data_IF_981722392774
#
_entry.id   IF_981722392774
#
_cell.length_a   1.000
_cell.length_b   1.000
_cell.length_c   1.000
_cell.angle_alpha   90.00
_cell.angle_beta   90.00
_cell.angle_gamma   90.00
#
_symmetry.space_group_name_H-M   'P 1'
#
loop_
_entity.id
_entity.type
_entity.pdbx_description
1 polymer ?
#
# COMPACT_ATOMS: atom_id res chain seq x y z
N UNK A 1 0.61 20.48 14.85
CA UNK A 1 -0.18 19.98 14.43
C UNK A 1 -1.30 20.07 14.84
N UNK A 2 -2.26 20.56 14.48
CA UNK A 2 -3.68 20.00 15.98
C UNK A 2 -4.59 18.82 15.07
N UNK A 3 -5.40 18.71 15.90
CA UNK A 3 -6.88 17.22 15.74
C UNK A 3 -7.35 17.50 14.83
N UNK A 4 -8.12 19.22 14.30
CA UNK A 4 -8.96 19.27 13.42
C UNK A 4 -8.11 19.55 12.21
N UNK A 5 -6.97 19.82 12.12
CA UNK A 5 -5.56 19.53 10.72
C UNK A 5 -5.87 18.05 10.25
N UNK A 6 -5.23 17.24 11.41
CA UNK A 6 -5.02 15.77 11.40
C UNK A 6 -6.94 15.09 10.68
N UNK A 7 -7.80 15.76 10.85
CA UNK A 7 -9.23 15.25 10.61
C UNK A 7 -9.38 15.55 9.20
N UNK A 8 -8.38 16.76 9.02
CA UNK A 8 -9.31 17.35 7.60
C UNK A 8 -7.85 16.94 6.64
N UNK A 9 -6.80 16.51 7.37
CA UNK A 9 -5.73 15.55 6.08
C UNK A 9 -6.40 14.40 5.64
N UNK A 10 -7.21 13.67 7.09
CA UNK A 10 -8.10 11.88 6.85
C UNK A 10 -9.11 12.25 6.23
N UNK A 11 -9.73 13.28 5.57
CA UNK A 11 -10.44 13.77 4.76
C UNK A 11 -10.48 13.81 3.76
N UNK A 12 -9.04 14.26 3.57
CA UNK A 12 -8.87 14.81 1.86
C UNK A 12 -8.31 13.18 1.62
N UNK A 13 -8.33 11.90 1.98
CA UNK A 13 -7.39 10.96 2.31
C UNK A 13 -6.16 10.38 2.31
N UNK A 14 -5.55 10.91 3.00
CA UNK A 14 -4.13 10.94 3.53
C UNK A 14 -4.14 9.83 4.94
N UNK A 15 -3.23 9.01 5.07
CA UNK A 15 -3.30 8.14 6.08
C UNK A 15 -2.63 8.42 7.53
N UNK A 16 -3.94 8.46 8.36
CA UNK A 16 -3.41 8.71 9.47
C UNK A 16 -2.94 7.76 10.27
N UNK A 17 -1.37 7.20 10.42
CA UNK A 17 -1.12 6.56 11.29
C UNK A 17 -0.82 6.02 12.58
N UNK A 18 -0.16 5.24 13.25
CA UNK A 18 -0.23 5.07 14.53
C UNK A 18 1.73 5.41 14.88
N UNK A 19 2.18 5.73 15.66
CA UNK A 19 3.16 6.34 15.99
C UNK A 19 3.64 5.89 17.72
N UNK A 20 2.64 5.43 18.41
CA UNK A 20 2.33 5.30 19.85
C UNK A 20 2.56 7.29 20.22
N UNK A 21 1.73 6.95 21.86
CA UNK A 21 0.99 8.14 22.01
C UNK A 21 2.55 9.14 22.97
N UNK A 22 3.40 8.37 23.60
CA UNK A 22 4.36 8.81 24.02
C UNK A 22 5.97 8.74 23.12
N UNK A 23 5.89 8.13 22.08
CA UNK A 23 7.03 7.39 21.62
C UNK A 23 7.99 6.48 21.98
N UNK A 24 7.53 5.97 23.04
CA UNK A 24 7.89 4.82 23.62
C UNK A 24 9.09 4.15 22.92
N UNK A 25 10.08 3.84 23.35
CA UNK A 25 11.28 2.53 22.17
C UNK A 25 11.28 1.36 22.94
N UNK A 26 10.64 0.68 21.94
CA UNK A 26 10.31 -0.81 22.22
C UNK A 26 11.70 -1.30 22.55
N UNK A 27 13.01 -1.11 22.65
CA UNK A 27 13.94 -1.75 23.95
C UNK A 27 14.33 -0.96 25.15
N UNK A 28 13.70 -0.38 25.55
CA UNK A 28 13.59 0.40 26.77
C UNK A 28 12.56 0.44 27.96
N UNK A 29 11.51 0.19 27.37
CA UNK A 29 10.27 0.14 27.98
C UNK A 29 9.76 -1.23 28.10
N UNK A 30 8.83 -1.69 29.15
CA UNK A 30 8.05 -2.67 29.33
C UNK A 30 7.28 -3.14 28.46
N UNK A 31 6.51 -4.32 28.22
CA UNK A 31 5.85 -4.77 26.76
C UNK A 31 4.34 -3.97 27.20
N UNK A 32 3.68 -4.15 28.48
CA UNK A 32 2.80 -3.35 28.81
C UNK A 32 2.47 -2.22 28.36
N UNK A 33 3.52 -1.50 28.79
CA UNK A 33 3.95 0.00 28.67
C UNK A 33 3.35 1.12 27.00
N UNK A 34 4.24 0.06 26.44
CA UNK A 34 4.35 -0.46 24.86
C UNK A 34 2.45 -0.43 24.39
N UNK A 35 2.73 -1.29 25.15
CA UNK A 35 0.97 -1.85 24.61
C UNK A 35 -0.12 -0.72 24.55
N UNK A 36 -0.05 0.04 25.92
CA UNK A 36 -0.99 1.30 26.63
C UNK A 36 -0.61 2.18 25.55
N UNK A 37 0.05 2.53 25.48
CA UNK A 37 1.08 3.61 24.52
C UNK A 37 0.43 3.36 23.19
N UNK A 38 0.29 2.36 22.54
CA UNK A 38 -0.16 1.87 21.23
C UNK A 38 -1.63 2.09 21.35
N UNK A 39 -2.58 1.71 21.95
CA UNK A 39 -4.18 1.42 22.33
C UNK A 39 -4.38 2.95 22.48
N UNK A 40 -3.84 3.56 23.74
CA UNK A 40 -4.38 5.34 23.82
C UNK A 40 -4.03 6.52 22.54
N UNK A 41 -2.88 5.87 22.04
CA UNK A 41 -2.56 6.72 20.13
C UNK A 41 -3.86 6.26 19.14
N UNK A 42 -4.03 5.18 19.36
CA UNK A 42 -5.26 4.61 18.47
C UNK A 42 -6.36 4.89 18.79
N UNK A 43 -6.86 4.72 19.85
CA UNK A 43 -8.33 5.53 20.55
C UNK A 43 -7.67 7.08 20.63
N UNK A 44 -7.20 8.16 20.76
CA UNK A 44 -7.35 9.38 20.02
C UNK A 44 -7.38 9.67 18.75
N UNK A 45 -6.28 8.86 18.05
CA UNK A 45 -6.70 8.83 16.46
C UNK A 45 -8.03 9.16 16.07
N UNK A 46 -8.51 7.61 16.57
CA UNK A 46 -10.03 7.49 15.91
C UNK A 46 -11.05 8.05 16.50
N UNK A 47 -11.12 8.73 18.19
CA UNK A 47 -11.89 9.39 18.97
C UNK A 47 -11.81 10.61 17.63
N UNK A 48 -10.56 11.64 17.01
CA UNK A 48 -10.09 12.53 17.03
C UNK A 48 -10.53 12.55 15.19
N UNK A 49 -10.31 12.04 14.53
CA UNK A 49 -10.57 11.31 12.88
C UNK A 49 -11.56 10.62 12.20
N UNK A 50 -12.34 9.89 13.47
CA UNK A 50 -13.18 8.76 12.84
C UNK A 50 -12.82 7.66 11.95
N UNK A 51 -11.42 7.23 11.97
CA UNK A 51 -10.52 6.44 11.47
C UNK A 51 -10.27 5.83 12.26
N UNK A 52 -9.88 4.38 12.12
CA UNK A 52 -8.94 3.67 13.10
C UNK A 52 -7.82 3.35 12.20
N UNK A 53 -6.32 3.60 12.84
CA UNK A 53 -5.14 3.24 12.29
C UNK A 53 -5.08 2.17 11.77
N UNK A 54 -4.87 1.68 10.59
CA UNK A 54 -4.53 0.29 10.37
C UNK A 54 -3.10 -0.02 9.79
N UNK A 55 -1.77 0.80 10.15
CA UNK A 55 -0.63 0.48 10.04
C UNK A 55 -0.21 0.92 11.33
N UNK A 56 1.24 0.93 11.55
CA UNK A 56 2.13 1.66 12.26
C UNK A 56 3.36 1.83 12.19
N UNK A 57 4.02 2.66 12.80
CA UNK A 57 5.41 2.91 12.40
C UNK A 57 6.28 2.44 13.99
N UNK A 58 7.26 2.29 13.98
CA UNK A 58 7.64 2.06 15.21
C UNK A 58 9.22 3.16 15.57
N UNK A 59 8.71 3.74 16.58
CA UNK A 59 9.20 5.00 17.69
C UNK A 59 10.93 4.62 17.57
N UNK A 60 11.44 5.07 17.36
CA UNK A 60 13.62 5.02 16.74
C UNK A 60 13.44 4.17 16.20
N UNK A 61 12.56 3.22 15.33
CA UNK A 61 12.88 2.38 13.89
C UNK A 61 13.20 1.07 14.72
N UNK A 62 12.98 0.88 16.17
CA UNK A 62 12.76 -0.46 17.18
C UNK A 62 12.18 -1.21 16.67
N UNK A 63 12.01 -2.41 16.38
CA UNK A 63 11.46 -3.74 15.96
C UNK A 63 11.48 -4.82 17.14
N UNK A 64 11.71 -4.38 17.97
CA UNK A 64 11.80 -5.51 18.99
C UNK A 64 10.66 -7.06 19.07
N UNK A 65 10.69 -7.76 18.92
CA UNK A 65 10.33 -9.08 18.47
C UNK A 65 8.25 -9.18 19.26
N UNK A 66 8.89 -8.58 20.48
CA UNK A 66 7.39 -8.88 21.33
C UNK A 66 6.70 -7.82 21.18
N UNK A 67 7.55 -6.41 20.90
CA UNK A 67 6.35 -5.41 20.37
C UNK A 67 6.10 -5.57 18.77
N UNK A 68 6.95 -5.85 18.09
CA UNK A 68 6.15 -6.08 16.63
C UNK A 68 4.73 -6.88 16.72
N UNK A 69 4.71 -8.08 17.50
CA UNK A 69 3.51 -8.70 18.09
C UNK A 69 2.05 -7.97 18.33
N UNK A 70 2.65 -7.07 19.04
CA UNK A 70 1.31 -6.09 19.71
C UNK A 70 1.32 -5.19 18.46
N UNK A 71 2.53 -4.65 17.88
CA UNK A 71 1.78 -3.41 16.96
C UNK A 71 1.33 -4.09 15.60
N UNK A 72 1.33 -5.23 15.20
CA UNK A 72 0.99 -6.09 14.31
C UNK A 72 -0.70 -6.38 14.34
N UNK A 73 -1.08 -6.02 15.62
CA UNK A 73 -2.75 -6.52 15.50
C UNK A 73 -3.50 -5.93 15.08
N UNK A 74 -4.74 -6.12 14.50
CA UNK A 74 -5.71 -5.38 13.73
C UNK A 74 -5.01 -4.41 12.71
N UNK A 75 -4.03 -4.58 12.29
CA UNK A 75 -3.20 -4.09 11.16
C UNK A 75 -2.92 -4.46 9.25
N UNK A 76 -3.36 -4.17 8.82
CA UNK A 76 -2.22 -4.48 7.46
C UNK A 76 -0.74 -4.65 7.24
N UNK A 77 -0.45 -4.25 8.05
CA UNK A 77 1.36 -3.90 7.78
C UNK A 77 1.95 -2.62 8.88
N UNK A 78 2.77 -3.00 9.05
CA UNK A 78 3.98 -2.04 9.73
C UNK A 78 5.40 -1.50 9.28
N UNK A 79 5.44 -0.36 9.32
CA UNK A 79 6.44 0.08 8.48
C UNK A 79 8.11 -0.60 8.68
N UNK A 80 8.06 -1.56 8.55
CA UNK A 80 10.13 -1.93 8.86
C UNK A 80 11.30 -1.37 8.02
N UNK A 81 10.83 -0.57 7.41
CA UNK A 81 12.15 -0.08 6.23
C UNK A 81 11.33 1.40 5.73
N UNK A 82 12.14 2.00 5.56
CA UNK A 82 12.10 3.32 4.61
C UNK A 82 13.31 4.36 4.32
N UNK A 83 13.29 4.51 3.60
CA UNK A 83 14.56 5.51 2.66
C UNK A 83 14.36 7.02 3.51
N UNK A 84 15.10 7.63 4.49
CA UNK A 84 15.11 8.85 5.23
C UNK A 84 15.57 10.01 3.69
N UNK A 85 14.07 11.05 3.62
CA UNK A 85 14.51 11.94 2.49
C UNK A 85 14.66 13.10 3.25
N UNK A 86 15.40 14.32 3.58
CA UNK A 86 15.40 15.90 4.06
C UNK A 86 16.41 16.37 3.29
N UNK A 87 17.35 16.97 4.42
CA UNK A 87 18.27 18.11 4.13
C UNK A 87 18.98 17.62 3.04
N UNK A 88 19.60 16.34 3.57
CA UNK A 88 20.79 15.88 2.66
C UNK A 88 20.31 15.03 1.43
N UNK A 89 19.03 14.90 0.92
CA UNK A 89 18.70 14.50 -0.24
C UNK A 89 18.63 15.77 -1.42
N UNK A 90 19.46 15.12 -2.72
CA UNK A 90 19.55 15.88 -3.71
C UNK A 90 18.10 15.45 -4.66
N UNK A 91 18.00 16.27 -5.51
CA UNK A 91 16.94 16.20 -6.40
C UNK A 91 17.12 14.86 -7.33
N UNK A 92 18.49 14.92 -7.81
CA UNK A 92 19.13 13.56 -8.55
C UNK A 92 19.15 12.64 -7.68
N UNK A 93 19.45 12.63 -6.30
CA UNK A 93 19.58 11.02 -5.83
C UNK A 93 18.24 10.42 -5.54
N UNK A 94 17.17 11.52 -5.24
CA UNK A 94 15.55 10.84 -5.24
C UNK A 94 14.98 10.33 -6.48
N UNK A 95 15.73 11.03 -7.61
CA UNK A 95 15.47 10.39 -9.34
C UNK A 95 16.15 9.62 -9.34
N UNK A 96 17.67 9.08 -8.87
CA UNK A 96 17.68 7.37 -8.88
C UNK A 96 17.23 6.31 -8.43
N UNK A 97 16.82 7.12 -7.00
CA UNK A 97 15.90 5.94 -6.39
C UNK A 97 15.04 5.94 -6.76
N UNK A 98 14.27 6.62 -7.77
CA UNK A 98 12.87 6.23 -8.13
C UNK A 98 13.36 5.54 -9.38
N UNK A 99 13.77 5.92 -10.11
CA UNK A 99 14.63 4.87 -11.29
C UNK A 99 14.76 3.44 -10.93
N UNK A 100 15.80 3.47 -9.52
CA UNK A 100 16.01 2.05 -9.08
C UNK A 100 14.47 1.11 -8.60
N UNK A 101 13.55 2.11 -7.97
CA UNK A 101 12.45 1.02 -7.78
C UNK A 101 11.72 0.42 -8.99
N UNK A 102 11.77 1.45 -9.94
CA UNK A 102 10.80 0.73 -11.06
C UNK A 102 11.94 -0.16 -11.94
N UNK A 103 13.24 -0.24 -12.03
CA UNK A 103 14.11 -1.32 -12.13
C UNK A 103 13.77 -2.17 -11.20
N UNK A 104 14.11 -2.77 -10.44
CA UNK A 104 13.49 -3.63 -9.37
C UNK A 104 12.04 -4.18 -9.37
N UNK A 105 11.24 -3.16 -9.62
CA UNK A 105 9.38 -3.46 -9.66
C UNK A 105 9.46 -3.12 -7.62
N UNK A 106 10.17 -2.95 -6.90
CA UNK A 106 10.55 -2.50 -5.79
C UNK A 106 9.45 -1.79 -5.13
N UNK A 107 9.08 -1.29 -3.74
CA UNK A 107 8.46 -0.69 -2.72
C UNK A 107 9.00 0.14 -2.32
N UNK A 108 8.80 1.54 -2.45
CA UNK A 108 9.49 2.33 -1.55
C UNK A 108 8.51 3.61 -0.76
N UNK A 109 9.22 3.33 0.10
CA UNK A 109 9.06 4.33 1.58
C UNK A 109 9.55 5.40 1.71
N UNK A 110 9.17 6.59 1.58
CA UNK A 110 10.06 7.59 2.18
C UNK A 110 9.51 8.40 3.22
N UNK A 111 10.35 8.60 3.84
CA UNK A 111 10.16 9.40 5.35
C UNK A 111 10.93 10.33 5.36
N UNK A 112 10.37 11.49 5.96
CA UNK A 112 10.29 12.89 6.14
C UNK A 112 10.11 13.39 7.96
N UNK A 113 10.87 13.86 8.44
CA UNK A 113 10.25 14.66 9.77
C UNK A 113 9.69 15.58 9.51
N UNK A 114 9.67 16.42 8.27
CA UNK A 114 9.26 17.26 8.65
C UNK A 114 9.75 18.62 6.68
N UNK A 115 8.92 19.84 6.46
CA UNK A 115 9.29 19.63 4.95
C UNK A 115 10.21 21.23 5.31
N UNK A 116 9.72 21.99 5.95
CA UNK A 116 10.46 23.62 6.59
C UNK A 116 11.07 23.55 7.86
N UNK A 117 10.55 22.99 8.89
CA UNK A 117 11.02 22.90 10.15
C UNK A 117 11.03 21.32 10.40
N UNK A 118 11.93 21.21 11.12
CA UNK A 118 12.04 19.79 12.35
C UNK A 118 13.26 18.98 11.75
N UNK A 119 13.54 17.78 12.66
CA UNK A 119 14.90 17.07 12.07
C UNK A 119 14.78 16.33 10.94
N UNK A 120 16.31 16.43 10.32
CA UNK A 120 16.14 16.16 9.02
C UNK A 120 15.56 17.12 7.74
N UNK A 121 14.56 18.24 8.06
CA UNK A 121 13.70 18.86 6.98
C UNK A 121 14.15 19.15 5.72
N UNK A 122 13.70 19.09 4.77
CA UNK A 122 13.83 19.74 3.53
C UNK A 122 14.49 21.13 3.44
N UNK A 123 13.63 22.32 4.53
CA UNK A 123 14.14 23.34 4.36
C UNK A 123 13.66 24.03 3.77
N UNK A 124 14.15 23.82 2.45
CA UNK A 124 13.45 24.65 1.20
C UNK A 124 12.46 23.00 0.55
N UNK A 125 11.02 23.48 0.63
CA UNK A 125 10.21 22.53 0.37
C UNK A 125 10.18 21.61 -1.31
N UNK A 126 10.22 23.15 -2.07
CA UNK A 126 10.78 23.31 -3.46
C UNK A 126 11.03 21.87 -4.36
N UNK A 127 12.02 21.32 -3.92
CA UNK A 127 12.75 20.19 -3.79
C UNK A 127 11.50 19.03 -3.75
N UNK A 128 11.09 18.80 -2.72
CA UNK A 128 9.93 17.39 -2.44
C UNK A 128 8.90 17.98 -3.74
N UNK A 129 8.42 19.54 -3.92
CA UNK A 129 7.53 19.35 -5.22
C UNK A 129 8.23 19.37 -6.45
N UNK A 130 9.78 19.69 -6.45
CA UNK A 130 10.09 19.01 -8.23
C UNK A 130 10.29 17.27 -7.76
N UNK A 131 10.46 17.05 -7.51
CA UNK A 131 10.84 15.24 -6.82
C UNK A 131 8.91 14.71 -6.78
N UNK A 132 8.16 14.94 -6.51
CA UNK A 132 6.72 14.55 -7.01
C UNK A 132 5.85 15.24 -8.32
N UNK A 133 6.80 15.84 -9.30
CA UNK A 133 6.73 16.42 -10.13
C UNK A 133 7.05 15.09 -11.35
N UNK A 134 8.61 14.99 -10.88
CA UNK A 134 8.82 13.89 -11.39
C UNK A 134 7.91 12.26 -11.48
N UNK A 135 7.97 12.16 -9.99
CA UNK A 135 6.81 10.88 -9.88
C UNK A 135 5.93 11.22 -11.06
N UNK A 136 4.84 12.04 -10.88
CA UNK A 136 3.46 12.43 -11.60
C UNK A 136 4.04 12.00 -12.97
N UNK A 137 5.47 12.61 -13.79
CA UNK A 137 5.55 12.55 -14.72
C UNK A 137 5.80 10.86 -15.07
N UNK A 138 5.86 9.74 -14.30
CA UNK A 138 5.67 8.87 -14.65
C UNK A 138 4.89 7.87 -13.59
N UNK A 139 3.64 8.35 -13.96
CA UNK A 139 2.58 7.34 -12.98
C UNK A 139 2.00 6.68 -13.78
N UNK A 140 2.27 6.11 -15.53
CA UNK A 140 2.23 5.00 -15.76
C UNK A 140 3.24 3.94 -15.72
N UNK A 141 4.01 4.24 -14.40
CA UNK A 141 5.36 3.28 -14.68
C UNK A 141 5.33 2.78 -12.42
N UNK A 142 4.47 3.99 -12.20
CA UNK A 142 4.99 4.35 -10.63
C UNK A 142 3.24 4.20 -9.99
N UNK A 143 3.47 3.57 -9.19
CA UNK A 143 1.70 3.35 -8.60
C UNK A 143 2.25 3.73 -6.85
N UNK A 144 1.57 5.55 -6.69
CA UNK A 144 1.40 6.13 -5.84
C UNK A 144 0.17 5.85 -5.12
N UNK A 145 0.04 4.84 -3.51
CA UNK A 145 -0.37 4.72 -2.85
C UNK A 145 -0.27 5.16 -1.53
N UNK A 146 -1.30 5.08 -0.43
CA UNK A 146 -0.83 5.36 0.97
C UNK A 146 0.10 3.63 1.49
N UNK A 147 0.48 4.10 2.65
CA UNK A 147 1.35 2.60 3.50
C UNK A 147 -0.02 2.01 3.28
N UNK A 148 -0.81 1.81 3.69
CA UNK A 148 -1.78 0.72 3.91
C UNK A 148 -2.25 0.54 3.09
N UNK A 149 -2.81 1.03 1.88
CA UNK A 149 -3.09 0.49 0.29
C UNK A 149 -1.87 -0.25 -0.21
N UNK A 150 -0.78 0.43 -0.01
CA UNK A 150 0.08 -1.02 -0.63
C UNK A 150 0.78 -1.79 0.10
N UNK A 151 0.68 -1.33 1.66
CA UNK A 151 0.96 -3.09 2.53
C UNK A 151 0.16 -3.75 2.07
N UNK A 152 -1.23 -3.54 2.34
CA UNK A 152 -2.67 -4.06 1.92
C UNK A 152 -2.66 -5.02 0.84
N UNK A 153 -2.24 -4.15 -0.45
CA UNK A 153 -2.17 -4.82 -1.97
C UNK A 153 -1.42 -6.03 -1.64
N UNK A 154 0.10 -5.67 -1.37
CA UNK A 154 1.37 -6.82 -1.36
C UNK A 154 0.96 -7.92 -0.46
N UNK A 155 0.50 -8.15 1.01
CA UNK A 155 -0.41 -8.79 1.49
C UNK A 155 -1.37 -9.89 0.86
N UNK A 156 -2.08 -8.93 0.54
CA UNK A 156 -3.83 -9.96 -0.52
C UNK A 156 -3.03 -10.52 -1.33
N UNK A 157 -2.46 -9.79 -2.40
CA UNK A 157 -1.21 -10.96 -3.43
C UNK A 157 -0.44 -11.66 -3.13
N UNK A 158 -0.03 -11.89 -2.14
CA UNK A 158 1.15 -12.78 -1.59
C UNK A 158 0.63 -13.90 -1.10
N UNK A 159 -1.06 -13.87 -0.18
CA UNK A 159 -1.78 -14.32 0.36
C UNK A 159 -2.77 -15.37 -0.63
N UNK A 160 -3.43 -14.44 -1.56
CA UNK A 160 -4.64 -15.13 -2.49
C UNK A 160 -3.88 -16.49 -3.91
N UNK A 161 -4.76 -17.31 -3.18
CA UNK A 161 -4.31 -18.54 -3.83
C UNK A 161 -5.59 -18.41 -5.26
N UNK A 162 -4.90 -19.56 -6.31
CA UNK A 162 -6.08 -19.01 -7.39
C UNK A 162 -6.13 -20.43 -7.88
N UNK A 163 -7.42 -21.03 -8.04
CA UNK A 163 -7.63 -22.44 -8.70
C UNK A 163 -7.83 -22.01 -10.86
N UNK A 164 -7.05 -22.39 -11.33
CA UNK A 164 -7.22 -22.17 -12.38
C UNK A 164 -7.81 -23.24 -13.56
N UNK A 165 -9.14 -22.98 -13.79
CA UNK A 165 -9.51 -24.86 -15.03
C UNK A 165 -9.58 -23.45 -16.40
N UNK A 166 -8.99 -24.68 -17.25
CA UNK A 166 -8.54 -23.91 -18.39
C UNK A 166 -9.85 -25.30 -19.79
N UNK A 167 -10.79 -24.62 -19.93
CA UNK A 167 -11.87 -24.97 -20.47
C UNK A 167 -11.68 -24.12 -22.45
N UNK A 168 -11.20 -24.75 -23.49
CA UNK A 168 -11.06 -24.59 -24.40
C UNK A 168 -10.68 -22.32 -24.24
N UNK A 169 -11.97 -21.82 -24.74
CA UNK A 169 -11.62 -20.24 -25.05
C UNK A 169 -12.00 -19.86 -23.56
N UNK A 170 -11.88 -20.39 -22.38
CA UNK A 170 -12.52 -20.03 -21.34
C UNK A 170 -11.68 -20.45 -20.12
N UNK A 171 -11.43 -19.16 -19.74
CA UNK A 171 -10.42 -19.45 -18.25
C UNK A 171 -11.47 -19.13 -17.48
N UNK A 172 -11.41 -20.30 -16.10
CA UNK A 172 -12.36 -20.20 -14.94
C UNK A 172 -11.27 -19.94 -13.64
N UNK A 173 -11.12 -19.01 -13.22
CA UNK A 173 -9.83 -18.57 -11.82
C UNK A 173 -11.06 -18.37 -10.53
N UNK A 174 -10.51 -19.11 -9.43
CA UNK A 174 -11.39 -19.10 -8.48
C UNK A 174 -10.18 -18.57 -7.64
N UNK A 175 -10.43 -17.08 -6.74
CA UNK A 175 -9.59 -16.46 -5.87
C UNK A 175 -10.11 -17.60 -4.63
N UNK A 176 -9.10 -17.20 -3.76
CA UNK A 176 -9.10 -17.93 -1.98
C UNK A 176 -8.30 -17.07 -1.73
N UNK A 177 -8.49 -16.29 -0.89
CA UNK A 177 -7.83 -15.23 0.58
C UNK A 177 -8.39 -15.45 1.90
N UNK A 178 -7.88 -15.60 2.71
CA UNK A 178 -8.47 -15.87 4.10
C UNK A 178 -7.92 -14.81 5.23
N UNK A 179 -7.68 -13.52 4.60
CA UNK A 179 -7.48 -12.31 5.67
C UNK A 179 -8.80 -11.81 5.92
N UNK A 180 -8.42 -11.24 6.90
CA UNK A 180 -10.24 -10.19 7.72
C UNK A 180 -10.07 -9.30 6.62
N UNK A 181 -11.51 -9.38 5.95
CA UNK A 181 -11.94 -8.96 5.00
C UNK A 181 -12.15 -7.11 5.66
N UNK A 182 -12.29 -6.73 6.70
CA UNK A 182 -12.74 -5.53 7.34
C UNK A 182 -11.14 -4.83 7.50
N UNK A 183 -10.00 -5.45 7.16
CA UNK A 183 -9.04 -4.99 6.85
C UNK A 183 -8.26 -4.64 5.57
N UNK A 184 -8.41 -6.09 5.21
CA UNK A 184 -7.73 -6.07 3.30
C UNK A 184 -9.14 -5.89 2.48
N UNK A 185 -8.81 -4.74 1.67
CA UNK A 185 -10.18 -4.51 0.90
C UNK A 185 -9.78 -3.83 -0.11
N UNK A 186 -8.30 -4.22 -1.13
CA UNK A 186 -7.64 -3.97 -2.04
C UNK A 186 -8.07 -4.83 -2.91
N UNK A 187 -8.39 -4.41 -4.25
CA UNK A 187 -8.53 -4.91 -5.31
C UNK A 187 -7.26 -5.86 -5.75
N UNK A 188 -6.65 -6.71 -6.76
CA UNK A 188 -5.94 -7.05 -7.05
C UNK A 188 -5.88 -7.29 -8.51
N UNK A 189 -4.50 -6.68 -9.42
CA UNK A 189 -4.44 -6.68 -10.49
C UNK A 189 -4.45 -8.17 -11.48
N UNK A 190 -4.93 -8.62 -11.98
CA UNK A 190 -4.51 -10.12 -12.79
C UNK A 190 -4.10 -9.64 -14.57
N UNK A 191 -2.84 -10.24 -14.46
CA UNK A 191 -2.30 -10.24 -15.77
C UNK A 191 -2.33 -11.66 -16.10
N UNK A 192 -3.02 -11.71 -17.70
CA UNK A 192 -2.73 -12.48 -18.39
C UNK A 192 -2.37 -12.74 -19.95
N UNK A 193 -1.24 -13.28 -20.30
CA UNK A 193 -0.38 -13.43 -21.27
C UNK A 193 -0.56 -14.56 -21.91
N UNK A 194 -1.14 -14.43 -23.10
CA UNK A 194 -1.35 -15.05 -24.56
C UNK A 194 -1.14 -14.77 -25.73
N UNK A 195 -1.09 -15.00 -26.85
CA UNK A 195 -0.68 -15.13 -28.44
C UNK A 195 -2.02 -14.63 -28.74
N UNK A 196 -1.76 -13.88 -29.87
CA UNK A 196 -3.18 -13.49 -30.65
C UNK A 196 -4.48 -12.98 -29.59
N UNK A 197 -4.56 -12.56 -28.59
CA UNK A 197 -5.55 -12.10 -28.04
C UNK A 197 -5.95 -10.69 -28.68
N UNK A 198 -7.43 -11.28 -29.36
CA UNK A 198 -8.05 -9.98 -30.20
C UNK A 198 -9.68 -9.25 -29.04
N UNK A 199 -9.89 -10.11 -28.64
CA UNK A 199 -11.41 -9.98 -27.78
C UNK A 199 -11.22 -10.56 -26.71
N UNK A 200 -11.49 -9.50 -25.86
CA UNK A 200 -11.49 -10.40 -24.00
C UNK A 200 -12.62 -9.92 -23.59
N UNK A 201 -13.66 -10.85 -22.93
CA UNK A 201 -14.37 -10.13 -21.53
C UNK A 201 -14.18 -11.10 -20.64
N UNK A 202 -14.17 -10.09 -19.54
CA UNK A 202 -13.84 -10.54 -18.21
C UNK A 202 -15.28 -10.49 -17.36
N UNK A 203 -14.98 -11.46 -16.49
CA UNK A 203 -16.60 -11.10 -15.74
C UNK A 203 -16.61 -11.78 -14.16
N UNK A 204 -16.71 -11.40 -13.23
CA UNK A 204 -16.42 -11.88 -11.88
C UNK A 204 -17.79 -12.46 -11.27
N UNK A 205 -18.55 -13.74 -11.19
CA UNK A 205 -19.71 -13.80 -10.86
C UNK A 205 -20.83 -13.27 -12.12
N UNK A 206 -21.82 -12.59 -11.26
CA UNK A 206 -22.35 -11.37 -12.44
C UNK A 206 -21.77 -10.15 -13.13
N UNK A 207 -20.51 -9.77 -12.18
CA UNK A 207 -20.21 -8.07 -12.69
C UNK A 207 -19.53 -8.14 -13.88
N UNK A 208 -18.84 -7.45 -14.69
CA UNK A 208 -18.33 -7.65 -15.78
C UNK A 208 -17.25 -6.49 -15.57
N UNK A 209 -16.22 -6.88 -15.56
CA UNK A 209 -14.37 -6.27 -15.03
C UNK A 209 -14.23 -5.41 -16.69
N UNK A 210 -13.86 -4.06 -15.97
CA UNK A 210 -12.73 -3.29 -16.84
C UNK A 210 -11.74 -3.77 -17.34
N UNK A 211 -10.99 -4.29 -18.94
CA UNK A 211 -10.28 -4.94 -19.47
C UNK A 211 -9.28 -3.84 -19.88
N UNK A 212 -7.87 -4.06 -19.48
CA UNK A 212 -7.16 -3.31 -20.13
C UNK A 212 -6.09 -4.05 -21.37
N UNK A 213 -6.25 -4.21 -22.52
CA UNK A 213 -4.90 -5.05 -23.70
C UNK A 213 -3.84 -4.06 -23.67
N UNK A 214 -2.53 -4.37 -23.68
CA UNK A 214 -1.80 -4.00 -23.75
C UNK A 214 -0.87 -4.76 -24.58
N UNK A 215 -0.38 -5.02 -25.94
CA UNK A 215 0.41 -6.27 -26.77
C UNK A 215 -0.50 -7.88 -26.74
N UNK A 216 0.72 -8.30 -25.91
CA UNK A 216 0.45 -9.65 -25.55
C UNK A 216 -0.67 -10.38 -24.00
N UNK A 217 -0.89 -9.23 -23.47
CA UNK A 217 -1.57 -9.26 -21.90
C UNK A 217 -2.66 -8.27 -22.05
N UNK A 218 -3.43 -8.84 -20.97
CA UNK A 218 -4.96 -8.96 -20.77
C UNK A 218 -4.81 -8.67 -18.91
N UNK A 219 -5.13 -7.18 -18.89
CA UNK A 219 -5.40 -6.82 -17.34
C UNK A 219 -6.55 -6.31 -17.10
N UNK A 220 -6.80 -7.20 -15.92
CA UNK A 220 -8.10 -6.47 -14.88
C UNK A 220 -8.11 -6.36 -13.49
N UNK A 221 -8.51 -5.28 -13.03
CA UNK A 221 -8.82 -5.93 -11.21
C UNK A 221 -9.73 -6.66 -11.15
N UNK A 222 -9.29 -7.37 -9.70
CA UNK A 222 -10.41 -8.51 -9.35
C UNK A 222 -11.00 -8.00 -7.94
N UNK A 223 -11.87 -8.70 -7.23
CA UNK A 223 -11.81 -8.85 -5.66
C UNK A 223 -11.73 -10.16 -4.83
N UNK A 224 -10.41 -10.01 -4.49
CA UNK A 224 -9.82 -11.46 -3.88
C UNK A 224 -11.05 -12.56 -3.22
N UNK A 225 -11.95 -11.65 -3.31
CA UNK A 225 -12.70 -12.02 -1.70
C UNK A 225 -14.10 -12.60 -2.65
N UNK A 226 -14.18 -12.47 -4.22
CA UNK A 226 -15.34 -12.63 -5.10
C UNK A 226 -15.39 -13.88 -5.53
N UNK A 227 -16.38 -13.77 -6.35
CA UNK A 227 -16.77 -14.79 -6.63
C UNK A 227 -15.58 -15.15 -8.04
N UNK A 228 -16.34 -16.54 -8.66
CA UNK A 228 -15.33 -17.25 -9.88
C UNK A 228 -15.33 -16.15 -10.83
N UNK A 229 -14.08 -15.90 -11.25
CA UNK A 229 -13.83 -15.03 -12.60
C UNK A 229 -13.89 -15.90 -13.35
N UNK A 230 -14.61 -15.21 -15.26
CA UNK A 230 -14.53 -16.21 -16.04
C UNK A 230 -14.05 -15.29 -17.06
N UNK A 231 -13.01 -15.81 -18.07
CA UNK A 231 -12.18 -15.08 -18.83
C UNK A 231 -12.57 -15.35 -20.13
N UNK A 232 -13.29 -15.06 -20.73
CA UNK A 232 -13.84 -15.55 -22.19
C UNK A 232 -12.92 -14.85 -23.45
N UNK A 233 -12.08 -15.97 -23.95
CA UNK A 233 -10.68 -15.40 -25.34
C UNK A 233 -11.69 -15.46 -26.31
N UNK A 234 -11.92 -15.25 -27.29
CA UNK A 234 -12.34 -14.85 -28.57
C UNK A 234 -10.83 -15.28 -29.77
N UNK A 235 -10.32 -16.13 -30.06
CA UNK A 235 -9.50 -16.24 -31.09
C UNK A 235 -9.69 -15.96 -32.36
N UNK A 236 -8.93 -15.60 -33.54
CA UNK A 236 -9.73 -15.23 -34.98
C UNK A 236 -9.90 -16.34 -35.27
N UNK A 237 -10.91 -16.84 -36.13
CA UNK A 237 -11.44 -17.68 -36.74
C UNK A 237 -10.28 -17.79 -38.12
#
# INVERSE_FOLDING_TARGET
MTWPQLKEMSDKGHEISNHGWAHKNFARFPIEEIKEDILKNDSAIFANTGVMPRTFCYPNNNKKAEGRRIAVQNRVGTRTHQRSIGSKSTLQDLEKWMNTLIETNDWGVGMTHGLTYGYDAFRNPQRLWDHWDQVKARENEIWVGTFREVASYIREREETKLDVVNKKNTLLITPELKLDQKLFVEPLTMVITGKDIKKVTVKQGKRKLPVQVTGDKVLFDFDPYGDVIKVTLKSRK
#
